data_IF_717942189346
#
_entry.id   IF_717942189346
#
_cell.length_a   1.000
_cell.length_b   1.000
_cell.length_c   1.000
_cell.angle_alpha   90.00
_cell.angle_beta   90.00
_cell.angle_gamma   90.00
#
_symmetry.space_group_name_H-M   'P 1'
#
loop_
_entity.id
_entity.type
_entity.pdbx_description
1 polymer ?
#
# COMPACT_ATOMS: atom_id res chain seq x y z
N UNK A 1 -36.10 -3.24 -6.71
CA UNK A 1 -35.18 -2.79 -6.29
C UNK A 1 -34.77 -1.48 -7.06
N UNK A 2 -34.21 -0.13 -6.24
CA UNK A 2 -33.44 0.92 -7.28
C UNK A 2 -32.45 1.15 -6.84
N UNK A 3 -31.09 1.03 -7.50
CA UNK A 3 -30.35 1.47 -7.28
C UNK A 3 -29.78 2.21 -8.66
N UNK A 4 -29.53 3.41 -8.27
CA UNK A 4 -29.22 4.86 -8.85
C UNK A 4 -30.29 5.10 -10.14
N UNK A 5 -31.79 5.00 -9.50
CA UNK A 5 -32.43 5.49 -10.16
C UNK A 5 -32.88 4.37 -11.52
N UNK A 6 -32.20 3.68 -11.62
CA UNK A 6 -33.01 2.53 -12.69
C UNK A 6 -33.64 1.96 -11.31
N UNK A 7 -34.89 1.36 -12.13
CA UNK A 7 -36.15 0.40 -11.83
C UNK A 7 -35.61 -1.15 -11.97
N UNK A 8 -34.45 -1.83 -10.85
CA UNK A 8 -34.59 -3.41 -11.02
C UNK A 8 -35.34 -4.39 -10.52
N UNK A 9 -36.13 -4.68 -11.60
CA UNK A 9 -36.86 -5.62 -11.31
C UNK A 9 -38.51 -5.69 -11.92
N UNK A 10 -38.61 -4.78 -13.46
CA UNK A 10 -39.44 -4.54 -14.34
C UNK A 10 -38.83 -4.42 -15.39
N UNK A 11 -39.51 -4.74 -17.03
CA UNK A 11 -39.14 -4.10 -18.33
C UNK A 11 -38.88 -3.06 -18.31
N UNK A 12 -37.43 -2.39 -18.70
CA UNK A 12 -37.55 -0.57 -18.01
C UNK A 12 -38.28 0.07 -19.16
N UNK A 13 -39.37 0.35 -18.66
CA UNK A 13 -40.37 1.16 -19.20
C UNK A 13 -39.78 2.46 -18.78
N UNK A 14 -38.66 3.23 -19.69
CA UNK A 14 -38.42 4.87 -19.80
C UNK A 14 -38.20 4.83 -18.18
N UNK A 15 -35.99 5.00 -18.18
CA UNK A 15 -35.65 5.21 -18.05
C UNK A 15 -35.79 7.16 -17.13
N UNK A 16 -36.63 6.62 -16.00
CA UNK A 16 -37.12 8.02 -15.13
C UNK A 16 -35.15 8.60 -14.55
N UNK A 17 -34.83 9.64 -15.27
CA UNK A 17 -33.99 10.76 -14.55
C UNK A 17 -34.61 11.56 -13.83
N UNK A 18 -34.05 11.42 -12.19
CA UNK A 18 -34.62 11.89 -11.71
C UNK A 18 -33.97 13.36 -11.79
N UNK A 19 -35.12 14.66 -11.48
CA UNK A 19 -35.06 16.15 -11.91
C UNK A 19 -34.18 16.80 -11.18
N UNK A 20 -33.42 17.23 -12.05
CA UNK A 20 -31.69 18.12 -11.29
C UNK A 20 -31.52 18.88 -10.21
N UNK A 21 -31.68 18.12 -8.89
CA UNK A 21 -30.81 18.55 -7.78
C UNK A 21 -29.41 18.68 -8.36
N UNK A 22 -28.81 20.00 -8.00
CA UNK A 22 -27.39 19.83 -7.56
C UNK A 22 -27.06 19.55 -6.43
N UNK A 23 -26.50 18.17 -7.06
CA UNK A 23 -25.84 17.28 -5.77
C UNK A 23 -24.94 18.00 -5.83
N UNK A 24 -24.83 18.97 -4.47
CA UNK A 24 -23.43 19.35 -3.44
C UNK A 24 -22.97 17.79 -3.09
N UNK A 25 -21.82 17.79 -2.84
CA UNK A 25 -21.23 16.49 -2.21
C UNK A 25 -21.56 16.15 -1.17
N UNK A 26 -21.86 15.32 -0.97
CA UNK A 26 -22.59 15.16 0.94
C UNK A 26 -22.14 15.60 1.78
N UNK A 27 -20.31 14.43 1.68
CA UNK A 27 -19.42 14.78 2.52
C UNK A 27 -18.60 15.51 2.14
N UNK A 28 -17.92 16.21 3.38
CA UNK A 28 -16.81 17.25 3.29
C UNK A 28 -15.76 16.72 4.43
N UNK A 29 -14.13 16.25 3.99
CA UNK A 29 -13.18 15.93 4.84
C UNK A 29 -11.97 16.53 4.47
N UNK A 30 -10.99 16.91 5.26
CA UNK A 30 -9.91 17.14 4.94
C UNK A 30 -8.68 16.08 5.17
N UNK A 31 -8.17 15.87 3.55
CA UNK A 31 -7.45 14.68 3.36
C UNK A 31 -6.40 14.95 3.91
N UNK A 32 -5.73 14.02 5.36
CA UNK A 32 -3.96 14.37 5.55
C UNK A 32 -3.34 13.46 4.56
N UNK A 33 -2.51 13.47 4.14
CA UNK A 33 -1.37 12.59 3.50
C UNK A 33 -1.39 11.53 4.34
N UNK A 34 -1.12 9.98 3.95
CA UNK A 34 -0.48 9.16 4.77
C UNK A 34 1.56 9.66 5.43
N UNK A 35 1.20 9.20 6.32
CA UNK A 35 2.31 9.36 6.95
C UNK A 35 3.63 8.26 6.48
N UNK A 36 4.52 8.96 6.31
CA UNK A 36 5.44 8.43 5.36
C UNK A 36 6.35 7.68 7.04
N UNK A 37 5.88 5.97 7.12
CA UNK A 37 6.68 5.56 8.29
C UNK A 37 7.17 4.44 8.06
N UNK A 38 8.61 4.55 8.70
CA UNK A 38 9.26 3.84 8.48
C UNK A 38 9.43 2.37 9.56
N UNK A 39 7.87 1.77 9.19
CA UNK A 39 7.36 0.81 10.32
C UNK A 39 8.53 -0.28 10.32
N UNK A 40 8.51 -0.50 11.56
CA UNK A 40 9.14 -1.71 11.74
C UNK A 40 8.15 -3.16 12.48
N UNK A 41 8.48 -4.41 12.88
CA UNK A 41 7.55 -5.31 13.14
C UNK A 41 6.56 -5.05 14.49
N UNK A 42 7.17 -4.38 15.05
CA UNK A 42 7.15 -3.70 16.38
C UNK A 42 6.04 -2.81 16.49
N UNK A 43 6.12 -2.15 15.39
CA UNK A 43 5.49 -0.64 15.63
C UNK A 43 4.29 -0.90 14.50
N UNK A 44 4.14 -2.21 13.07
CA UNK A 44 3.07 -3.13 12.90
C UNK A 44 2.05 -3.88 13.53
N UNK A 45 2.84 -4.36 15.10
CA UNK A 45 1.86 -5.23 15.52
C UNK A 45 1.01 -4.44 17.00
N UNK A 46 1.11 -3.12 17.19
CA UNK A 46 0.84 -1.91 17.60
C UNK A 46 -0.36 -1.46 17.21
N UNK A 47 0.34 -0.87 15.81
CA UNK A 47 -0.79 -0.53 15.06
C UNK A 47 -2.06 -1.77 14.19
N UNK A 48 -1.88 -2.41 14.46
CA UNK A 48 -2.67 -3.91 13.95
C UNK A 48 -3.64 -3.89 15.76
N UNK A 49 -2.82 -4.15 16.76
CA UNK A 49 -3.93 -4.24 17.94
C UNK A 49 -4.49 -3.03 18.23
N UNK A 50 -4.41 -2.22 18.26
CA UNK A 50 -4.84 -0.84 17.81
C UNK A 50 -6.00 -0.74 17.15
N UNK A 51 -6.04 -1.14 16.10
CA UNK A 51 -6.68 -1.05 14.59
C UNK A 51 -8.10 -2.14 15.58
N UNK A 52 -7.66 -2.83 16.18
CA UNK A 52 -8.90 -3.60 16.65
C UNK A 52 -10.13 -3.10 17.64
N UNK A 53 -9.28 -1.91 18.23
CA UNK A 53 -10.10 -1.21 18.75
C UNK A 53 -11.61 -0.92 18.37
N UNK A 54 -12.40 0.16 19.12
CA UNK A 54 -13.77 0.24 18.84
C UNK A 54 -13.68 1.68 17.81
N UNK A 55 -13.19 2.20 17.63
CA UNK A 55 -12.95 3.78 17.07
C UNK A 55 -11.93 3.73 16.32
N UNK A 56 -12.35 4.22 15.38
CA UNK A 56 -11.76 4.54 13.54
C UNK A 56 -10.21 5.42 13.98
N UNK A 57 -10.02 5.98 14.69
CA UNK A 57 -8.96 6.93 15.07
C UNK A 57 -7.88 5.96 15.24
N UNK A 58 -8.19 4.89 15.98
CA UNK A 58 -7.27 3.60 15.82
C UNK A 58 -6.79 3.19 14.77
N UNK A 59 -7.54 2.90 13.78
CA UNK A 59 -6.93 2.49 12.53
C UNK A 59 -6.45 3.36 11.14
N UNK A 60 -6.34 4.57 12.13
CA UNK A 60 -5.29 5.43 10.78
C UNK A 60 -4.10 4.81 10.70
N UNK A 61 -3.12 4.60 11.59
CA UNK A 61 -1.92 3.93 11.29
C UNK A 61 -1.62 2.86 10.63
N UNK A 62 -2.31 1.89 10.14
CA UNK A 62 -2.41 0.30 10.35
C UNK A 62 -2.89 1.11 8.57
N UNK A 63 -3.67 1.67 8.10
CA UNK A 63 -3.78 2.15 6.71
C UNK A 63 -2.60 2.98 6.45
N UNK A 64 -1.88 3.82 6.97
CA UNK A 64 -0.59 4.34 6.83
C UNK A 64 0.37 3.44 6.54
N UNK A 65 0.18 2.40 7.29
CA UNK A 65 1.29 1.02 7.04
C UNK A 65 0.56 0.44 5.70
N UNK A 66 -0.28 0.26 5.11
CA UNK A 66 -0.95 -0.13 4.25
C UNK A 66 -0.47 0.71 2.51
N UNK A 67 -0.80 1.74 2.78
CA UNK A 67 -0.33 2.86 2.00
C UNK A 67 0.89 2.60 1.53
N UNK A 68 2.09 2.72 2.68
CA UNK A 68 3.25 2.97 2.32
C UNK A 68 3.91 1.41 1.58
N UNK A 69 3.10 0.56 2.03
CA UNK A 69 3.69 -1.04 1.39
C UNK A 69 3.40 -1.02 -0.39
N UNK A 70 1.72 0.01 -0.38
CA UNK A 70 1.78 -0.06 -1.56
C UNK A 70 2.79 0.96 -2.57
N UNK A 71 3.09 1.99 -1.88
CA UNK A 71 4.01 2.83 -2.21
C UNK A 71 5.49 2.67 -2.78
N UNK A 72 6.11 2.08 -1.76
CA UNK A 72 7.53 1.83 -1.82
C UNK A 72 7.46 0.50 -2.46
N UNK A 73 6.57 -0.82 -2.17
CA UNK A 73 7.07 -2.11 -3.09
C UNK A 73 6.24 -2.00 -4.27
N UNK A 74 6.42 -1.79 -5.56
CA UNK A 74 6.00 -1.37 -6.79
C UNK A 74 5.79 -3.20 -7.46
N UNK A 75 6.52 -4.31 -6.46
CA UNK A 75 6.42 -6.01 -7.20
C UNK A 75 4.31 -5.97 -6.62
N UNK A 76 4.53 -5.46 -5.73
CA UNK A 76 3.09 -5.80 -4.67
C UNK A 76 2.01 -5.20 -5.57
N UNK A 77 2.25 -4.21 -5.67
CA UNK A 77 1.54 -2.94 -6.51
C UNK A 77 1.01 -3.47 -7.96
N UNK A 78 2.15 -3.80 -8.52
CA UNK A 78 2.34 -4.54 -9.90
C UNK A 78 1.55 -5.61 -9.61
N UNK A 79 1.51 -6.87 -9.04
CA UNK A 79 0.84 -7.95 -8.71
C UNK A 79 -0.58 -7.41 -8.34
N UNK A 80 -1.08 -6.68 -8.00
CA UNK A 80 -2.72 -6.09 -7.31
C UNK A 80 -3.14 -5.54 -8.95
N UNK A 81 -2.44 -4.72 -8.95
CA UNK A 81 -3.25 -4.35 -10.86
C UNK A 81 -3.45 -5.04 -11.81
N UNK A 82 -2.33 -5.88 -11.53
CA UNK A 82 -2.69 -7.14 -12.93
C UNK A 82 -4.08 -7.91 -11.94
N UNK A 83 -4.23 -8.79 -11.11
CA UNK A 83 -5.32 -9.21 -10.34
C UNK A 83 -6.34 -8.16 -10.87
N UNK A 84 -6.63 -7.03 -10.44
CA UNK A 84 -7.43 -6.42 -10.95
C UNK A 84 -7.67 -6.41 -12.27
N UNK A 85 -6.68 -5.95 -13.42
CA UNK A 85 -6.79 -6.26 -14.11
C UNK A 85 -7.72 -7.34 -15.17
N UNK A 86 -7.23 -8.64 -14.71
CA UNK A 86 -7.48 -9.80 -15.06
C UNK A 86 -9.13 -9.90 -14.81
N UNK A 87 -9.88 -8.93 -13.90
CA UNK A 87 -11.39 -8.89 -12.99
C UNK A 87 -12.02 -7.71 -14.72
N UNK A 88 -11.75 -6.84 -14.03
CA UNK A 88 -11.93 -5.91 -14.55
C UNK A 88 -12.45 -5.64 -15.68
N UNK A 89 -11.22 -6.28 -16.80
CA UNK A 89 -11.04 -6.54 -18.27
C UNK A 89 -12.10 -7.66 -18.60
N UNK A 90 -12.90 -8.38 -17.62
CA UNK A 90 -13.53 -9.30 -18.51
C UNK A 90 -15.61 -8.88 -19.35
N UNK A 91 -15.78 -8.90 -20.07
CA UNK A 91 -17.06 -8.41 -20.38
C UNK A 91 -17.84 -9.07 -19.70
N UNK A 92 -18.29 -7.78 -18.60
CA UNK A 92 -19.85 -8.07 -18.02
C UNK A 92 -21.38 -7.98 -18.88
N UNK A 93 -22.27 -8.70 -18.42
CA UNK A 93 -23.41 -8.37 -18.73
C UNK A 93 -24.11 -8.66 -17.79
N UNK A 94 -25.41 -8.07 -17.47
CA UNK A 94 -26.39 -7.96 -16.85
C UNK A 94 -27.33 -8.51 -17.74
N UNK A 95 -27.95 -9.49 -16.26
CA UNK A 95 -28.96 -10.71 -16.84
C UNK A 95 -29.82 -10.10 -15.43
N UNK A 96 -31.34 -10.31 -16.51
CA UNK A 96 -32.52 -10.35 -15.47
C UNK A 96 -33.43 -11.44 -15.86
N UNK A 97 -33.77 -12.47 -14.85
CA UNK A 97 -34.52 -13.13 -15.21
C UNK A 97 -34.45 -14.15 -16.03
N UNK A 98 -32.65 -14.48 -15.99
CA UNK A 98 -32.02 -15.32 -16.94
C UNK A 98 -31.87 -15.47 -18.39
N UNK A 99 -32.21 -14.05 -18.77
CA UNK A 99 -32.36 -12.74 -20.17
C UNK A 99 -31.19 -11.50 -19.94
N UNK A 100 -30.30 -11.47 -20.88
CA UNK A 100 -29.80 -10.09 -20.88
C UNK A 100 -30.21 -9.11 -21.15
N UNK A 101 -29.69 -8.01 -20.17
CA UNK A 101 -30.36 -6.49 -20.56
C UNK A 101 -29.75 -5.59 -21.72
N UNK A 102 -29.99 -5.71 -22.96
CA UNK A 102 -29.54 -5.18 -23.71
C UNK A 102 -29.09 -3.33 -23.52
N UNK A 103 -30.33 -3.20 -23.11
CA UNK A 103 -29.72 -1.56 -22.20
C UNK A 103 -28.96 -1.00 -21.27
N UNK A 104 -28.78 -2.23 -20.39
CA UNK A 104 -27.80 -2.02 -19.17
C UNK A 104 -26.85 -2.25 -19.78
N UNK A 105 -26.24 -3.30 -20.50
CA UNK A 105 -25.00 -3.47 -21.04
C UNK A 105 -24.55 -2.64 -21.80
N UNK A 106 -25.78 -1.71 -23.16
CA UNK A 106 -25.07 -0.87 -23.62
C UNK A 106 -24.69 0.82 -23.07
N UNK A 107 -25.44 0.73 -21.58
CA UNK A 107 -25.35 1.67 -21.10
C UNK A 107 -23.60 1.38 -19.92
N UNK A 108 -23.33 0.22 -19.88
CA UNK A 108 -22.45 -0.51 -19.30
C UNK A 108 -20.63 0.07 -19.90
N UNK A 109 -21.18 -0.39 -21.27
CA UNK A 109 -20.23 -0.39 -22.34
C UNK A 109 -19.93 1.11 -22.85
N UNK A 110 -20.67 2.38 -22.52
CA UNK A 110 -21.01 3.31 -22.78
C UNK A 110 -20.09 4.61 -21.40
N UNK A 111 -20.18 3.96 -20.20
CA UNK A 111 -19.61 4.66 -19.42
C UNK A 111 -18.35 4.15 -18.85
N UNK A 112 -17.39 5.09 -19.41
CA UNK A 112 -16.13 4.81 -19.08
C UNK A 112 -15.34 4.88 -18.04
N UNK A 113 -15.99 5.48 -16.78
CA UNK A 113 -15.98 5.27 -15.39
C UNK A 113 -16.49 4.02 -14.62
N UNK A 114 -17.14 3.10 -15.35
CA UNK A 114 -17.41 2.23 -15.01
C UNK A 114 -16.69 0.58 -14.71
N UNK A 115 -15.79 0.84 -15.70
CA UNK A 115 -14.16 -0.16 -15.05
C UNK A 115 -13.45 0.29 -14.23
N UNK A 116 -13.58 1.69 -14.01
CA UNK A 116 -12.91 2.41 -12.74
C UNK A 116 -13.70 1.82 -11.79
N UNK A 117 -14.89 2.09 -11.54
CA UNK A 117 -15.38 1.78 -10.39
C UNK A 117 -15.30 0.45 -9.69
N UNK A 118 -15.38 -0.72 -10.78
CA UNK A 118 -15.43 -2.00 -10.54
C UNK A 118 -13.68 -2.00 -10.14
N UNK A 119 -12.83 -1.74 -10.41
CA UNK A 119 -11.70 -1.64 -10.20
C UNK A 119 -11.44 -1.11 -8.62
N UNK A 120 -11.68 0.19 -8.66
CA UNK A 120 -11.98 0.62 -7.15
C UNK A 120 -13.09 -0.66 -5.72
N UNK A 121 -14.10 -0.81 -6.64
CA UNK A 121 -14.82 -1.86 -5.87
C UNK A 121 -13.78 -3.12 -5.42
N UNK A 122 -12.95 -3.91 -6.54
CA UNK A 122 -12.44 -4.46 -6.34
C UNK A 122 -11.30 -4.30 -5.08
N UNK A 123 -10.39 -3.23 -5.27
CA UNK A 123 -9.76 -2.50 -4.39
C UNK A 123 -9.97 -2.88 -2.66
N UNK A 124 -11.70 -2.57 -2.70
CA UNK A 124 -11.53 -2.65 -1.03
C UNK A 124 -11.63 -4.39 -0.35
N UNK A 125 -11.23 -5.33 -1.59
CA UNK A 125 -10.91 -6.58 -0.83
C UNK A 125 -9.64 -6.61 0.04
N UNK A 126 -8.97 -5.77 -0.53
CA UNK A 126 -7.76 -5.45 -0.41
C UNK A 126 -7.44 -4.69 1.20
N UNK A 127 -8.36 -3.81 0.91
CA UNK A 127 -8.60 -2.50 2.35
C UNK A 127 -9.26 -3.07 2.98
N UNK A 128 -10.37 -3.71 3.16
CA UNK A 128 -11.22 -4.62 3.82
C UNK A 128 -12.93 -3.64 3.84
N UNK A 129 -12.50 -2.71 3.49
CA UNK A 129 -13.94 -1.87 3.13
C UNK A 129 -13.77 -0.32 1.88
N UNK A 130 -14.61 0.16 1.64
CA UNK A 130 -14.57 1.25 0.80
C UNK A 130 -16.17 1.48 0.86
N UNK A 131 -16.20 3.11 0.72
CA UNK A 131 -17.49 3.44 0.78
C UNK A 131 -17.67 4.83 -0.58
N UNK A 132 -18.99 4.48 -1.61
CA UNK A 132 -18.63 5.31 -2.65
C UNK A 132 -19.73 6.32 -2.67
N UNK A 133 -19.46 7.50 -3.11
CA UNK A 133 -20.44 8.68 -3.06
C UNK A 133 -20.80 8.23 -4.47
N UNK A 134 -22.29 8.66 -5.02
CA UNK A 134 -22.62 8.89 -6.39
C UNK A 134 -23.56 9.97 -6.69
N UNK A 135 -22.48 10.80 -7.47
CA UNK A 135 -23.43 11.94 -7.83
C UNK A 135 -24.63 11.54 -9.00
N UNK A 136 -25.67 12.30 -8.72
CA UNK A 136 -26.72 11.80 -9.92
C UNK A 136 -26.31 13.08 -10.98
N UNK A 137 -25.78 12.93 -12.40
CA UNK A 137 -25.50 13.55 -13.25
C UNK A 137 -26.83 13.33 -14.56
N UNK A 138 -27.07 14.78 -15.42
CA UNK A 138 -27.62 14.89 -16.47
C UNK A 138 -27.58 13.93 -17.62
N UNK A 139 -26.43 13.43 -17.96
CA UNK A 139 -26.13 13.09 -18.64
C UNK A 139 -26.12 11.72 -18.60
N UNK A 140 -26.76 11.07 -17.62
CA UNK A 140 -26.71 9.22 -17.69
C UNK A 140 -25.15 8.71 -17.54
N UNK A 141 -24.68 9.57 -17.45
CA UNK A 141 -22.66 9.24 -17.06
C UNK A 141 -22.44 8.73 -15.79
N UNK A 142 -22.06 7.57 -15.32
CA UNK A 142 -21.38 7.45 -14.19
C UNK A 142 -20.89 8.16 -13.21
N UNK A 143 -20.85 9.07 -12.52
CA UNK A 143 -20.14 9.58 -11.91
C UNK A 143 -20.11 9.61 -10.39
N UNK A 144 -19.15 9.09 -9.38
CA UNK A 144 -19.10 8.73 -7.90
C UNK A 144 -17.80 9.39 -7.65
N UNK A 145 -17.56 9.37 -6.22
CA UNK A 145 -16.50 9.73 -5.38
C UNK A 145 -15.86 8.71 -4.25
N UNK A 146 -14.90 7.87 -4.50
CA UNK A 146 -14.48 6.83 -3.31
C UNK A 146 -13.96 7.54 -2.33
N UNK A 147 -14.54 7.74 -1.42
CA UNK A 147 -14.01 8.26 0.14
C UNK A 147 -12.85 7.75 0.55
N UNK A 148 -11.88 8.48 1.21
CA UNK A 148 -11.15 7.99 2.43
C UNK A 148 -10.94 7.23 3.38
N UNK A 149 -10.38 6.00 3.45
CA UNK A 149 -11.06 4.99 3.98
C UNK A 149 -10.57 5.51 5.70
N UNK A 150 -9.64 6.29 5.70
CA UNK A 150 -9.46 6.71 7.19
C UNK A 150 -10.97 7.79 7.80
N UNK A 151 -11.78 8.58 7.01
CA UNK A 151 -12.66 9.14 7.36
C UNK A 151 -13.86 8.15 7.71
N UNK A 152 -13.35 7.11 7.33
CA UNK A 152 -14.84 5.92 7.26
C UNK A 152 -15.15 5.11 8.58
N UNK A 153 -15.85 5.66 9.20
CA UNK A 153 -16.71 4.64 10.32
C UNK A 153 -17.72 4.15 10.77
N UNK A 154 -17.13 2.48 10.25
CA UNK A 154 -17.90 1.48 9.69
C UNK A 154 -18.97 1.09 10.75
N UNK A 155 -18.87 1.26 12.21
CA UNK A 155 -19.53 0.59 13.17
C UNK A 155 -20.33 1.75 13.60
N UNK A 156 -20.03 3.24 13.68
CA UNK A 156 -21.32 4.28 13.91
C UNK A 156 -21.76 4.89 12.03
N UNK A 157 -21.65 4.17 11.43
CA UNK A 157 -21.86 4.32 10.15
C UNK A 157 -22.19 5.90 9.52
N UNK A 158 -20.76 6.61 10.33
CA UNK A 158 -20.82 7.97 9.64
C UNK A 158 -19.35 8.38 8.82
N UNK A 159 -19.50 9.51 8.17
CA UNK A 159 -18.23 9.75 7.26
C UNK A 159 -17.43 10.98 8.32
N UNK A 160 -16.04 10.67 8.86
CA UNK A 160 -15.56 12.07 9.79
C UNK A 160 -14.72 12.88 9.37
N UNK A 161 -15.14 14.12 9.64
CA UNK A 161 -14.07 15.79 8.86
C UNK A 161 -12.73 15.22 9.16
N UNK A 162 -12.85 14.81 10.39
CA UNK A 162 -11.13 15.11 10.81
C UNK A 162 -11.06 13.23 11.08
N UNK A 163 -9.59 12.88 10.33
CA UNK A 163 -9.40 11.42 10.79
C UNK A 163 -8.75 11.00 12.68
N UNK A 164 -8.58 12.57 13.36
CA UNK A 164 -8.12 12.24 14.81
C UNK A 164 -9.22 12.57 15.81
N UNK A 165 -9.92 13.44 15.59
CA UNK A 165 -10.86 13.26 16.64
C UNK A 165 -12.58 13.90 16.07
N UNK A 166 -13.54 13.51 16.78
CA UNK A 166 -15.28 13.43 16.69
C UNK A 166 -14.98 14.59 16.23
N UNK A 167 -15.63 15.17 15.27
CA UNK A 167 -16.65 16.39 15.08
C UNK A 167 -18.11 16.93 14.79
N UNK A 168 -18.92 17.98 15.47
CA UNK A 168 -19.86 17.96 15.01
C UNK A 168 -20.46 18.35 13.65
N UNK A 169 -19.17 18.38 12.65
CA UNK A 169 -19.79 18.10 11.53
C UNK A 169 -19.19 16.67 10.25
N UNK A 170 -19.44 15.54 11.19
CA UNK A 170 -19.40 14.10 11.26
C UNK A 170 -21.13 14.12 10.16
N UNK A 171 -21.04 13.68 9.45
CA UNK A 171 -22.03 13.10 8.57
C UNK A 171 -22.41 11.20 8.62
N UNK A 172 -23.77 11.16 9.09
CA UNK A 172 -24.39 9.81 8.96
C UNK A 172 -24.73 9.51 7.48
N UNK A 173 -23.89 8.05 6.91
CA UNK A 173 -24.34 7.94 5.52
C UNK A 173 -25.72 7.03 5.73
N UNK A 174 -25.80 6.42 6.89
CA UNK A 174 -26.85 5.60 7.25
C UNK A 174 -28.19 6.04 6.17
N UNK A 175 -29.11 5.11 5.57
CA UNK A 175 -29.93 5.15 4.56
C UNK A 175 -29.95 6.26 3.96
N UNK A 176 -28.83 6.92 3.54
CA UNK A 176 -28.26 7.49 1.76
C UNK A 176 -28.67 6.77 0.74
N UNK A 177 -29.60 7.11 -0.39
CA UNK A 177 -29.78 6.24 -1.51
C UNK A 177 -28.37 6.65 -2.41
N UNK A 178 -27.42 7.46 -2.48
CA UNK A 178 -26.67 7.64 -3.30
C UNK A 178 -25.33 7.23 -2.44
N UNK A 179 -25.17 5.91 -1.67
CA UNK A 179 -23.86 5.85 -0.81
C UNK A 179 -23.78 4.43 -0.70
N UNK A 180 -23.24 3.33 -1.12
CA UNK A 180 -23.09 2.48 -1.32
C UNK A 180 -21.65 2.07 -0.72
N UNK A 181 -21.51 1.28 0.57
CA UNK A 181 -20.64 0.70 1.70
C UNK A 181 -20.23 -0.67 0.89
N UNK A 182 -19.07 -1.22 0.78
CA UNK A 182 -18.80 -1.97 0.62
C UNK A 182 -17.64 -2.86 1.10
N UNK A 183 -17.93 -4.33 1.79
CA UNK A 183 -16.69 -4.58 2.57
C UNK A 183 -17.23 -4.96 4.21
N UNK A 184 -16.43 -4.61 4.75
CA UNK A 184 -17.18 -5.37 6.25
C UNK A 184 -15.85 -4.04 7.36
N UNK A 185 -16.83 -3.52 8.65
CA UNK A 185 -16.13 -3.01 9.48
C UNK A 185 -14.71 -3.67 10.21
N UNK A 186 -15.27 -4.90 10.22
CA UNK A 186 -14.27 -6.09 11.15
C UNK A 186 -13.44 -6.31 9.76
N UNK A 187 -13.62 -6.16 8.52
CA UNK A 187 -12.18 -7.06 7.59
C UNK A 187 -10.98 -6.02 7.59
N UNK A 188 -9.95 -6.65 7.69
CA UNK A 188 -8.91 -5.43 7.50
C UNK A 188 -8.10 -5.88 5.99
N UNK A 189 -8.93 -6.58 5.45
CA UNK A 189 -8.51 -7.08 4.03
C UNK A 189 -7.17 -7.72 3.83
N UNK A 190 -6.65 -7.89 2.46
CA UNK A 190 -5.55 -8.80 2.14
C UNK A 190 -4.60 -8.08 2.61
N UNK A 191 -4.59 -6.35 2.42
CA UNK A 191 -3.11 -5.56 2.76
C UNK A 191 -2.50 -5.73 4.26
N UNK A 192 -3.23 -6.73 5.02
CA UNK A 192 -3.21 -7.22 6.56
C UNK A 192 -1.64 -7.86 6.46
N UNK A 193 -1.70 -9.02 5.37
CA UNK A 193 -0.81 -9.77 5.42
C UNK A 193 0.33 -9.45 4.45
N UNK A 194 0.20 -8.79 3.45
CA UNK A 194 0.34 -8.24 2.06
C UNK A 194 1.36 -7.33 2.67
N UNK A 195 1.13 -6.29 3.80
CA UNK A 195 1.88 -5.27 4.12
C UNK A 195 3.05 -5.74 5.24
N UNK A 196 2.45 -6.86 5.67
CA UNK A 196 3.96 -7.05 6.54
C UNK A 196 5.05 -7.77 5.61
N UNK A 197 4.50 -8.77 5.07
CA UNK A 197 5.50 -9.36 4.11
C UNK A 197 6.18 -8.22 3.06
N UNK A 198 5.65 -7.04 3.03
CA UNK A 198 6.34 -5.94 2.32
C UNK A 198 7.20 -5.28 3.18
N UNK A 199 6.78 -5.43 4.54
CA UNK A 199 8.19 -5.06 5.18
C UNK A 199 9.19 -5.50 5.28
N UNK A 200 9.20 -7.15 5.75
CA UNK A 200 9.97 -7.72 5.96
C UNK A 200 10.86 -8.21 4.59
N UNK A 201 10.22 -7.91 3.22
CA UNK A 201 11.24 -7.95 2.16
C UNK A 201 12.14 -6.60 1.98
N UNK A 202 11.25 -5.62 2.23
CA UNK A 202 12.51 -4.25 2.59
C UNK A 202 13.31 -4.48 3.57
N UNK A 203 13.25 -4.83 5.06
CA UNK A 203 14.24 -5.25 6.25
C UNK A 203 15.16 -6.19 5.33
N UNK A 204 15.13 -7.36 4.73
CA UNK A 204 15.72 -7.98 3.73
C UNK A 204 17.15 -7.14 2.91
N UNK A 205 16.49 -6.28 1.78
CA UNK A 205 16.93 -5.81 0.74
C UNK A 205 17.89 -4.66 1.93
N UNK A 206 17.66 -3.75 2.90
CA UNK A 206 18.65 -2.96 3.65
C UNK A 206 20.09 -3.86 4.36
N UNK A 207 19.11 -5.06 5.27
CA UNK A 207 20.33 -6.09 5.47
C UNK A 207 21.68 -6.65 4.54
N UNK A 208 21.25 -6.77 3.27
CA UNK A 208 21.64 -7.00 1.98
C UNK A 208 22.36 -5.97 1.96
N UNK A 209 22.07 -4.93 1.57
CA UNK A 209 22.86 -3.71 1.17
C UNK A 209 23.55 -3.28 2.35
N UNK A 210 23.62 -3.51 3.49
CA UNK A 210 24.41 -3.30 4.60
C UNK A 210 25.60 -4.22 4.74
N UNK A 211 25.36 -5.34 4.07
CA UNK A 211 25.63 -6.59 3.95
C UNK A 211 26.99 -5.96 2.91
N UNK A 212 26.63 -6.01 1.87
CA UNK A 212 27.32 -5.53 0.30
C UNK A 212 28.36 -4.41 0.79
N UNK A 213 27.88 -3.67 1.86
CA UNK A 213 28.78 -2.63 1.94
C UNK A 213 30.21 -3.42 2.73
N UNK A 214 30.20 -4.00 3.68
CA UNK A 214 30.85 -4.56 4.44
C UNK A 214 32.09 -5.52 3.82
N UNK A 215 30.76 -6.63 2.78
CA UNK A 215 31.81 -7.81 2.08
C UNK A 215 32.24 -6.46 0.96
N UNK A 216 32.32 -5.61 0.30
CA UNK A 216 33.05 -5.07 -0.79
C UNK A 216 34.25 -4.24 0.19
N UNK A 217 34.17 -3.85 1.15
CA UNK A 217 34.96 -3.46 2.21
C UNK A 217 36.05 -4.96 2.59
N UNK A 218 37.49 -4.85 1.62
CA UNK A 218 38.22 -5.95 2.43
C UNK A 218 38.76 -5.67 3.47
N UNK A 219 38.66 -6.47 4.37
CA UNK A 219 39.46 -6.45 5.70
C UNK A 219 40.74 -7.02 5.41
N UNK A 220 41.67 -5.67 6.03
CA UNK A 220 42.79 -5.52 6.07
C UNK A 220 43.78 -5.80 7.47
N UNK A 221 44.48 -7.13 7.60
CA UNK A 221 45.19 -7.36 8.85
C UNK A 221 46.82 -7.07 8.29
N UNK A 222 47.16 -6.44 8.92
CA UNK A 222 48.33 -5.68 9.84
C UNK A 222 48.75 -6.78 10.66
N UNK A 223 49.87 -7.98 9.73
CA UNK A 223 50.66 -8.52 10.92
C UNK A 223 52.14 -7.75 10.98
N UNK A 224 52.66 -8.02 11.67
CA UNK A 224 54.48 -7.55 12.33
C UNK A 224 55.00 -8.97 12.78
N UNK A 225 56.28 -9.05 11.99
CA UNK A 225 56.77 -10.34 11.93
C UNK A 225 58.26 -9.90 13.75
N UNK A 226 58.26 -8.70 13.85
CA UNK A 226 58.62 -8.15 14.65
C UNK A 226 58.30 -7.92 15.96
N UNK A 227 59.10 -6.78 16.51
CA UNK A 227 58.86 -6.10 17.68
C UNK A 227 57.61 -5.30 17.51
N UNK A 228 56.64 -5.42 18.28
CA UNK A 228 55.31 -4.34 18.18
C UNK A 228 55.65 -3.14 17.92
N UNK A 229 55.16 -2.02 16.85
CA UNK A 229 56.13 -0.68 16.47
C UNK A 229 54.76 -0.07 17.88
N UNK A 230 55.17 0.66 18.32
CA UNK A 230 54.46 1.96 19.30
C UNK A 230 53.13 2.79 18.71
N UNK A 231 52.50 3.18 19.25
CA UNK A 231 51.12 3.19 18.54
C UNK A 231 50.87 4.42 17.86
N UNK A 232 51.54 5.02 18.01
CA UNK A 232 52.01 6.54 16.36
C UNK A 232 52.20 5.43 15.33
N UNK A 233 53.04 4.83 15.25
CA UNK A 233 54.02 4.02 13.89
C UNK A 233 52.44 3.23 13.57
N UNK A 234 51.71 2.37 14.37
CA UNK A 234 50.84 1.91 14.12
C UNK A 234 49.37 2.11 13.06
N UNK A 235 49.42 3.49 13.59
CA UNK A 235 48.38 4.50 13.35
C UNK A 235 48.78 4.92 12.08
N UNK A 236 50.09 5.51 12.10
CA UNK A 236 50.18 6.03 9.96
C UNK A 236 50.52 4.66 9.70
N UNK A 237 50.95 3.61 9.88
CA UNK A 237 50.32 2.69 9.10
C UNK A 237 49.10 2.07 8.33
N UNK A 238 48.07 2.19 9.61
CA UNK A 238 46.67 2.18 9.45
C UNK A 238 46.34 3.23 8.18
N UNK A 239 46.36 4.70 8.19
CA UNK A 239 46.50 5.56 7.88
C UNK A 239 46.73 5.09 5.72
N UNK A 240 48.20 4.70 5.84
CA UNK A 240 48.43 4.34 5.03
C UNK A 240 47.80 3.08 3.90
N UNK A 241 48.01 2.32 5.03
CA UNK A 241 46.74 0.86 4.47
C UNK A 241 45.27 1.23 4.07
N UNK A 242 45.01 2.05 4.84
CA UNK A 242 43.43 2.72 4.06
C UNK A 242 43.43 3.60 2.88
N UNK A 243 44.35 4.61 2.94
CA UNK A 243 44.60 5.24 1.71
C UNK A 243 44.94 4.57 0.44
N UNK A 244 45.63 3.68 0.43
CA UNK A 244 45.86 2.89 -0.42
C UNK A 244 44.72 2.48 -1.54
N UNK A 245 43.90 2.29 -1.00
CA UNK A 245 42.48 1.76 -1.65
C UNK A 245 43.03 0.46 -2.25
N UNK A 246 43.15 0.57 -3.16
CA UNK A 246 43.13 -0.84 -4.38
C UNK A 246 44.49 -0.45 -4.87
N UNK A 247 45.35 0.15 -4.65
CA UNK A 247 46.35 0.41 -4.81
C UNK A 247 47.59 -0.42 -4.71
N UNK A 248 48.89 -0.15 -4.84
CA UNK A 248 50.35 -0.92 -4.43
C UNK A 248 50.90 -0.07 -3.54
N UNK A 249 51.05 -0.77 -2.86
CA UNK A 249 51.88 -0.56 -1.10
C UNK A 249 53.20 -1.13 -1.13
N UNK A 250 54.14 -0.21 -0.98
CA UNK A 250 55.61 -1.06 -0.44
C UNK A 250 55.55 -0.97 1.15
N UNK A 251 55.80 -2.07 1.48
CA UNK A 251 56.16 -2.94 2.93
C UNK A 251 57.61 -3.07 3.07
N UNK A 252 57.65 -2.91 4.75
CA UNK A 252 59.06 -3.29 5.00
C UNK A 252 58.93 -4.85 5.32
N UNK A 253 59.97 -5.78 4.98
CA UNK A 253 59.97 -7.21 5.39
C UNK A 253 59.29 -7.97 6.53
N UNK A 254 59.14 -7.12 7.25
CA UNK A 254 58.74 -7.57 9.05
C UNK A 254 57.63 -6.91 8.85
N UNK A 255 56.52 -6.89 7.87
CA UNK A 255 54.80 -6.14 7.88
C UNK A 255 54.24 -7.33 6.88
N UNK A 256 53.80 -7.89 7.06
CA UNK A 256 52.74 -8.76 6.59
C UNK A 256 50.93 -7.84 6.25
N UNK A 257 50.25 -8.22 4.81
CA UNK A 257 48.96 -7.61 4.67
C UNK A 257 48.55 -8.97 4.15
N UNK A 258 47.14 -9.02 5.36
CA UNK A 258 46.48 -10.32 4.60
C UNK A 258 44.91 -9.27 4.35
N UNK A 259 44.21 -9.80 3.23
CA UNK A 259 43.26 -9.75 2.65
C UNK A 259 41.94 -10.63 2.74
N UNK A 260 41.41 -10.21 3.71
CA UNK A 260 40.39 -11.19 4.18
C UNK A 260 38.92 -10.77 2.92
N UNK A 261 38.65 -11.58 1.99
CA UNK A 261 37.31 -11.36 1.66
C UNK A 261 36.69 -12.43 2.94
N UNK A 262 35.16 -12.49 2.95
CA UNK A 262 33.89 -12.62 3.54
C UNK A 262 32.87 -12.43 2.41
N UNK A 263 33.60 -13.62 1.56
CA UNK A 263 32.00 -14.15 0.51
C UNK A 263 31.62 -15.01 1.66
N UNK A 264 30.10 -14.99 2.04
CA UNK A 264 29.35 -16.11 2.46
C UNK A 264 28.33 -16.01 1.29
N UNK A 265 28.59 -17.63 0.52
CA UNK A 265 27.69 -17.90 -0.57
C UNK A 265 26.55 -18.45 0.37
N UNK A 266 25.95 -18.41 1.50
CA UNK A 266 24.47 -19.32 2.17
C UNK A 266 23.75 -17.33 2.18
N UNK A 267 24.78 -16.34 2.47
CA UNK A 267 23.60 -15.24 2.97
C UNK A 267 23.38 -14.79 1.28
N UNK A 268 23.93 -14.99 -0.28
CA UNK A 268 23.14 -14.74 -1.61
C UNK A 268 22.00 -15.81 -1.64
N UNK A 269 21.77 -16.92 -1.20
CA UNK A 269 20.85 -17.37 -1.60
C UNK A 269 19.69 -17.29 -0.65
N UNK A 270 20.06 -16.34 0.66
CA UNK A 270 18.57 -16.46 1.54
C UNK A 270 17.75 -15.22 0.82
N UNK A 271 19.11 -14.22 0.45
CA UNK A 271 18.77 -13.26 -0.71
C UNK A 271 17.37 -13.78 -1.79
N UNK A 272 18.03 -14.36 -2.66
CA UNK A 272 17.65 -14.52 -3.59
C UNK A 272 16.13 -15.43 -3.22
N UNK A 273 15.69 -16.10 -2.17
CA UNK A 273 14.60 -16.18 -1.43
C UNK A 273 13.40 -15.70 -1.53
N UNK A 274 14.21 -14.80 -1.06
CA UNK A 274 13.12 -13.53 -0.43
C UNK A 274 13.07 -12.94 -1.55
N UNK A 275 13.52 -12.52 -2.76
CA UNK A 275 13.10 -11.51 -3.76
C UNK A 275 12.32 -12.43 -4.72
N UNK A 276 12.21 -13.59 -4.65
CA UNK A 276 11.07 -14.62 -5.48
C UNK A 276 10.10 -14.43 -4.96
#
# INVERSE_FOLDING_TARGET
MELLGINIGGKPKNMVIPPKENTTKEFTYEVTPANIIDANISEYKQAFQSAHGKYIQQRTNIYDIYQNALDFDSHLTGLIKRRLLNTSGKVLQYVVNDEPSEVVDEWISTNPKFTELIDDMLMTKFWGMGLFEFASTTDKLLDYTLLPIKHIDPFEQMVRKDQASTSNNDKSYKGLKNVVFVGSGYDFGLLQQLALLAMYKRAAIGDWAQYSQLAGTNFRTIKYRGAVPDNMSRRQMREVVNGAGSGTIDLPDDIDIETSNQTSSSQNQLFENYIQ
#
